data_IF_251086500774
#
_entry.id   IF_251086500774
#
_cell.length_a   1.000
_cell.length_b   1.000
_cell.length_c   1.000
_cell.angle_alpha   90.00
_cell.angle_beta   90.00
_cell.angle_gamma   90.00
#
_symmetry.space_group_name_H-M   'P 1'
#
loop_
_entity.id
_entity.type
_entity.pdbx_description
1 polymer ?
#
# COMPACT_ATOMS: atom_id res chain seq x y z
N UNK A 1 -27.60 -17.41 2.90
CA UNK A 1 -26.42 -16.89 2.70
C UNK A 1 -25.42 -17.44 2.01
N UNK A 2 -24.70 -16.29 1.54
CA UNK A 2 -23.08 -16.46 0.62
C UNK A 2 -21.99 -16.72 2.00
N UNK A 3 -21.52 -17.92 1.47
CA UNK A 3 -20.25 -18.02 2.03
C UNK A 3 -19.17 -17.39 1.32
N UNK A 4 -18.03 -17.44 2.00
CA UNK A 4 -16.45 -16.64 0.97
C UNK A 4 -15.39 -17.51 1.92
N UNK A 5 -14.53 -17.80 1.50
CA UNK A 5 -13.23 -18.71 1.99
C UNK A 5 -11.97 -18.30 1.51
N UNK A 6 -10.99 -17.26 1.98
CA UNK A 6 -9.29 -17.09 1.29
C UNK A 6 -8.85 -17.71 2.41
N UNK A 7 -7.70 -18.70 1.69
CA UNK A 7 -6.96 -19.18 2.69
C UNK A 7 -5.20 -19.40 1.63
N UNK A 8 -4.40 -18.62 2.64
CA UNK A 8 -3.33 -18.43 1.94
C UNK A 8 -2.28 -18.22 2.99
N UNK A 9 -0.95 -17.70 2.41
CA UNK A 9 0.15 -17.04 4.37
C UNK A 9 -0.52 -16.25 4.62
N UNK A 10 -0.55 -16.32 6.33
CA UNK A 10 -0.85 -15.52 6.86
C UNK A 10 -0.30 -14.18 6.22
N UNK A 11 -0.67 -13.06 6.22
CA UNK A 11 -0.13 -11.70 5.97
C UNK A 11 -0.79 -10.57 7.07
N UNK A 12 0.02 -9.65 7.52
CA UNK A 12 -0.72 -8.51 7.78
C UNK A 12 -1.82 -7.92 6.85
N UNK A 13 -2.70 -7.21 7.57
CA UNK A 13 -3.87 -6.32 6.59
C UNK A 13 -5.04 -7.23 5.94
N UNK A 14 -4.29 -8.24 5.46
CA UNK A 14 -5.60 -9.29 4.86
C UNK A 14 -7.17 -9.50 5.58
N UNK A 15 -7.30 -9.85 6.92
CA UNK A 15 -8.39 -9.75 7.29
C UNK A 15 -9.29 -8.25 7.15
N UNK A 16 -8.77 -7.36 7.43
CA UNK A 16 -9.28 -6.12 7.50
C UNK A 16 -9.25 -5.58 6.47
N UNK A 17 -8.38 -5.79 5.39
CA UNK A 17 -9.01 -5.17 3.82
C UNK A 17 -10.10 -5.99 3.21
N UNK A 18 -10.03 -7.78 3.20
CA UNK A 18 -11.00 -8.48 2.87
C UNK A 18 -12.28 -8.09 3.84
N UNK A 19 -12.49 -7.38 4.76
CA UNK A 19 -13.75 -7.04 5.28
C UNK A 19 -14.10 -5.87 5.18
N UNK A 20 -13.23 -5.11 4.75
CA UNK A 20 -13.50 -3.40 4.15
C UNK A 20 -13.89 -3.83 2.67
N UNK A 21 -13.32 -4.62 1.87
CA UNK A 21 -14.04 -5.21 0.28
C UNK A 21 -15.89 -5.27 0.76
N UNK A 22 -16.16 -6.25 1.28
CA UNK A 22 -17.38 -6.54 1.69
C UNK A 22 -18.35 -5.32 1.69
N UNK A 23 -17.98 -4.77 3.16
CA UNK A 23 -18.38 -4.11 3.71
C UNK A 23 -18.48 -2.67 2.58
N UNK A 24 -17.49 -2.39 1.66
CA UNK A 24 -17.51 -1.25 0.48
C UNK A 24 -18.39 -1.73 -0.83
N UNK A 25 -18.79 -3.00 -0.52
CA UNK A 25 -19.67 -3.65 -1.20
C UNK A 25 -21.19 -3.47 -1.06
N UNK A 26 -21.31 -2.69 -0.41
CA UNK A 26 -22.63 -2.33 0.57
C UNK A 26 -23.15 -3.67 1.11
N UNK A 27 -22.08 -4.83 1.57
CA UNK A 27 -22.65 -6.64 2.17
C UNK A 27 -22.72 -6.40 3.60
N UNK A 28 -23.10 -6.90 4.60
CA UNK A 28 -23.43 -7.20 5.68
C UNK A 28 -22.40 -8.09 5.94
N UNK A 29 -21.45 -8.29 7.11
CA UNK A 29 -20.79 -9.55 7.08
C UNK A 29 -21.48 -10.14 8.86
N UNK A 30 -22.37 -11.09 8.75
CA UNK A 30 -22.96 -11.93 9.58
C UNK A 30 -22.64 -12.97 10.69
N UNK A 31 -20.73 -13.25 9.87
CA UNK A 31 -19.54 -14.12 10.72
C UNK A 31 -18.72 -13.80 9.95
N UNK A 32 -17.52 -13.71 10.85
CA UNK A 32 -15.76 -14.05 10.46
C UNK A 32 -15.29 -14.73 11.21
N UNK A 33 -14.84 -15.63 10.85
CA UNK A 33 -13.66 -16.64 11.59
C UNK A 33 -12.18 -16.29 10.64
N UNK A 34 -11.27 -16.35 11.80
CA UNK A 34 -9.71 -16.13 11.06
C UNK A 34 -8.76 -17.30 11.35
N UNK A 35 -9.27 -18.35 11.57
CA UNK A 35 -8.27 -19.52 12.18
C UNK A 35 -6.91 -19.58 11.39
N UNK A 36 -5.57 -19.59 12.27
CA UNK A 36 -4.34 -20.03 11.38
C UNK A 36 -4.44 -21.20 11.90
N UNK A 37 -4.11 -22.45 10.60
CA UNK A 37 -4.18 -23.44 10.68
C UNK A 37 -2.76 -23.97 10.10
N UNK A 38 -2.01 -25.39 10.61
CA UNK A 38 -1.34 -25.91 10.12
C UNK A 38 -1.38 -26.81 8.72
N UNK A 39 -1.03 -26.51 7.86
CA UNK A 39 -1.66 -27.50 6.71
C UNK A 39 -0.32 -28.44 6.17
N UNK A 40 -0.20 -29.27 4.67
CA UNK A 40 0.38 -30.22 4.00
C UNK A 40 -0.35 -30.17 2.58
N UNK A 41 0.66 -28.79 1.59
CA UNK A 41 0.52 -29.72 0.23
C UNK A 41 1.42 -30.34 -0.53
N UNK A 42 0.74 -30.43 -1.86
CA UNK A 42 2.19 -31.31 -2.97
C UNK A 42 2.41 -29.92 -3.24
N UNK A 43 3.12 -30.25 -4.39
CA UNK A 43 4.22 -30.02 -5.19
C UNK A 43 3.33 -29.09 -6.18
N UNK A 44 2.22 -29.29 -6.40
CA UNK A 44 1.61 -28.41 -7.21
C UNK A 44 -0.06 -27.49 -6.40
N UNK A 45 0.82 -27.54 -4.86
CA UNK A 45 0.08 -26.75 -4.03
C UNK A 45 -1.44 -26.98 -3.49
N UNK A 46 -1.67 -28.45 -3.94
CA UNK A 46 -2.94 -28.82 -3.59
C UNK A 46 -2.72 -29.64 -1.81
N UNK A 47 -4.03 -29.31 -1.34
CA UNK A 47 -3.95 -29.55 -0.12
C UNK A 47 -4.65 -31.11 0.64
N UNK A 48 -3.25 -31.67 1.10
CA UNK A 48 -3.52 -32.83 1.07
C UNK A 48 -3.83 -32.84 2.73
N UNK A 49 -3.62 -32.58 3.73
CA UNK A 49 -4.54 -32.69 5.10
C UNK A 49 -4.00 -31.39 5.73
N UNK A 50 -5.16 -31.27 6.64
CA UNK A 50 -4.94 -30.31 7.40
C UNK A 50 -4.55 -30.78 9.58
N UNK A 51 -3.99 -30.27 9.84
CA UNK A 51 -2.93 -31.01 10.43
C UNK A 51 -3.76 -30.22 12.11
N UNK A 52 -4.20 -29.31 11.84
CA UNK A 52 -4.50 -28.41 13.17
C UNK A 52 -4.51 -26.78 13.42
N UNK A 53 -5.00 -26.09 14.57
CA UNK A 53 -4.77 -25.01 14.73
C UNK A 53 -3.13 -24.93 14.91
N UNK A 54 -2.45 -23.64 13.51
CA UNK A 54 -1.18 -23.31 14.42
C UNK A 54 -0.64 -22.76 15.59
N UNK A 55 0.39 -23.82 16.15
CA UNK A 55 0.70 -23.47 17.62
C UNK A 55 1.88 -22.38 17.52
N UNK A 56 1.90 -21.92 18.60
CA UNK A 56 3.51 -21.21 18.40
C UNK A 56 4.25 -21.37 18.21
N UNK A 57 5.34 -21.00 17.38
CA UNK A 57 6.73 -21.25 16.86
C UNK A 57 7.02 -21.67 15.34
N UNK A 58 7.81 -22.15 14.46
CA UNK A 58 7.84 -22.50 13.21
C UNK A 58 7.25 -23.70 13.14
N UNK A 59 6.64 -24.17 11.81
CA UNK A 59 6.22 -25.30 11.32
C UNK A 59 7.05 -26.49 11.05
N UNK A 60 6.39 -27.41 11.29
CA UNK A 60 7.81 -28.57 11.06
C UNK A 60 8.11 -28.55 9.36
N UNK A 61 9.40 -29.16 8.58
CA UNK A 61 9.43 -29.57 7.81
C UNK A 61 8.38 -30.30 6.96
N UNK A 62 8.13 -29.60 5.90
CA UNK A 62 7.27 -30.10 4.54
C UNK A 62 5.13 -30.03 5.51
N UNK A 63 5.14 -28.38 6.53
CA UNK A 63 4.28 -28.10 6.72
C UNK A 63 4.11 -26.90 6.71
N UNK A 64 3.13 -26.29 5.96
CA UNK A 64 3.06 -25.21 5.73
C UNK A 64 1.80 -24.22 7.05
N UNK A 65 1.80 -22.92 7.36
CA UNK A 65 1.33 -22.38 8.19
C UNK A 65 0.21 -21.01 7.43
N UNK A 66 -0.84 -21.88 7.24
CA UNK A 66 -2.00 -20.38 6.41
C UNK A 66 -3.01 -20.13 7.10
N UNK A 67 -3.25 -18.82 6.61
CA UNK A 67 -4.36 -18.56 7.43
C UNK A 67 -5.39 -18.70 6.75
N UNK A 68 -6.79 -18.59 7.30
CA UNK A 68 -7.76 -19.02 6.40
C UNK A 68 -9.28 -18.26 7.12
N UNK A 69 -9.47 -17.01 6.04
CA UNK A 69 -10.76 -16.10 6.61
C UNK A 69 -11.61 -17.20 5.86
N UNK A 70 -13.05 -16.96 6.73
CA UNK A 70 -14.32 -17.37 6.15
C UNK A 70 -15.20 -16.17 6.86
N UNK A 71 -16.03 -16.09 6.03
CA UNK A 71 -17.22 -14.64 5.82
C UNK A 71 -18.49 -15.37 5.98
N UNK A 72 -19.35 -15.19 6.44
CA UNK A 72 -20.71 -15.42 5.88
C UNK A 72 -21.46 -13.93 5.46
N UNK A 73 -21.89 -13.97 4.41
CA UNK A 73 -22.51 -12.54 4.10
C UNK A 73 -23.61 -12.75 3.99
N UNK A 74 -24.74 -11.41 3.48
CA UNK A 74 -25.88 -11.80 2.94
C UNK A 74 -25.93 -12.82 1.49
N UNK A 75 -26.91 -13.43 1.24
CA UNK A 75 -27.48 -13.82 -0.29
C UNK A 75 -27.14 -12.43 -1.39
N UNK A 76 -26.21 -12.50 -2.28
CA UNK A 76 -26.16 -11.82 -3.05
C UNK A 76 -26.61 -12.96 -4.65
N UNK A 77 -26.82 -11.66 -5.49
CA UNK A 77 -27.24 -12.21 -7.25
C UNK A 77 -26.26 -12.82 -7.66
N UNK A 78 -25.81 -13.32 -8.68
CA UNK A 78 -25.07 -13.38 -9.89
C UNK A 78 -23.84 -12.18 -9.73
N UNK A 79 -24.51 -11.37 -10.75
CA UNK A 79 -23.55 -10.16 -11.04
C UNK A 79 -22.99 -9.70 -9.91
N UNK A 80 -23.51 -9.34 -8.53
CA UNK A 80 -22.73 -9.20 -7.46
C UNK A 80 -21.62 -9.89 -7.03
N UNK A 81 -21.91 -11.12 -6.74
CA UNK A 81 -21.16 -12.13 -6.36
C UNK A 81 -19.43 -11.82 -7.34
N UNK A 82 -20.10 -11.74 -8.65
CA UNK A 82 -18.94 -11.69 -9.49
C UNK A 82 -17.84 -10.51 -9.26
N UNK A 83 -18.54 -9.28 -9.22
CA UNK A 83 -18.01 -8.15 -8.51
C UNK A 83 -17.37 -8.19 -7.21
N UNK A 84 -17.77 -9.19 -6.38
CA UNK A 84 -17.27 -9.25 -4.95
C UNK A 84 -16.18 -9.49 -5.44
N UNK A 85 -16.24 -11.02 -6.13
CA UNK A 85 -14.93 -12.01 -6.08
C UNK A 85 -13.76 -11.37 -6.92
N UNK A 86 -13.97 -10.57 -7.94
CA UNK A 86 -13.07 -9.80 -9.03
C UNK A 86 -12.36 -8.67 -8.10
N UNK A 87 -13.26 -7.62 -7.02
CA UNK A 87 -12.94 -6.73 -6.22
C UNK A 87 -11.83 -7.49 -4.91
N UNK A 88 -12.20 -8.42 -4.88
CA UNK A 88 -11.34 -9.50 -3.36
C UNK A 88 -10.11 -9.77 -4.08
N UNK A 89 -10.04 -10.01 -5.54
CA UNK A 89 -8.91 -10.75 -5.93
C UNK A 89 -7.92 -9.20 -6.38
N UNK A 90 -8.58 -8.30 -6.50
CA UNK A 90 -7.49 -7.29 -6.57
C UNK A 90 -7.08 -6.98 -4.97
N UNK A 91 -8.08 -6.62 -4.06
CA UNK A 91 -7.01 -6.81 -2.69
C UNK A 91 -6.30 -7.57 -2.03
N UNK A 92 -6.31 -8.37 -2.42
CA UNK A 92 -5.54 -9.51 -2.25
C UNK A 92 -4.17 -9.84 -2.97
N UNK A 93 -4.05 -8.76 -4.17
CA UNK A 93 -2.80 -8.69 -5.16
C UNK A 93 -2.50 -7.20 -4.55
N UNK A 94 -2.72 -6.46 -3.33
CA UNK A 94 -3.04 -4.92 -3.24
C UNK A 94 -2.27 -5.39 -2.20
N UNK A 95 -2.35 -6.31 -1.26
CA UNK A 95 -2.00 -6.59 0.26
C UNK A 95 -0.66 -7.40 -0.38
N UNK A 96 -0.60 -8.17 -1.25
CA UNK A 96 0.75 -8.70 -1.45
C UNK A 96 1.40 -7.87 -2.19
N UNK A 97 1.75 -7.17 -2.72
CA UNK A 97 1.88 -6.11 -3.17
C UNK A 97 2.55 -4.80 -2.40
N UNK A 98 1.56 -4.83 -1.48
CA UNK A 98 2.19 -3.66 -0.43
C UNK A 98 3.38 -4.08 0.87
N UNK A 99 2.79 -5.43 1.32
CA UNK A 99 3.43 -6.65 2.32
C UNK A 99 5.04 -6.72 1.60
N UNK A 100 5.09 -7.11 0.11
CA UNK A 100 6.24 -7.74 -0.35
C UNK A 100 7.63 -6.60 0.06
N UNK A 101 6.85 -5.25 -0.63
CA UNK A 101 7.79 -4.01 -1.07
C UNK A 101 8.17 -3.30 0.33
N UNK A 102 7.50 -3.57 2.04
CA UNK A 102 7.43 -2.63 2.89
C UNK A 102 8.87 -2.51 3.68
N UNK A 103 10.10 -3.00 3.31
CA UNK A 103 10.90 -3.09 3.64
C UNK A 103 11.89 -2.01 2.76
N UNK A 104 11.19 -1.93 1.36
CA UNK A 104 11.88 -1.06 0.20
C UNK A 104 11.16 0.26 0.55
N UNK A 105 9.75 0.32 0.83
CA UNK A 105 9.44 1.71 1.20
C UNK A 105 9.94 2.31 2.04
N UNK A 106 10.11 1.70 3.28
CA UNK A 106 10.77 2.13 4.89
C UNK A 106 12.25 2.53 4.17
N UNK A 107 13.17 1.91 3.63
CA UNK A 107 14.37 2.05 3.26
C UNK A 107 13.97 3.52 2.61
N UNK A 108 13.22 3.59 1.64
CA UNK A 108 13.26 5.17 0.69
C UNK A 108 12.30 5.86 1.54
N UNK A 109 11.60 5.67 2.61
CA UNK A 109 11.92 6.75 3.63
C UNK A 109 12.94 7.24 4.76
N UNK A 110 13.54 6.46 4.82
CA UNK A 110 14.85 7.04 5.56
C UNK A 110 15.75 7.60 4.75
N UNK A 111 15.69 7.00 3.28
CA UNK A 111 16.78 8.18 2.34
C UNK A 111 16.52 9.30 2.47
N UNK A 112 14.88 9.71 2.28
CA UNK A 112 14.26 10.81 2.13
C UNK A 112 14.77 11.63 3.20
N UNK A 113 15.10 11.22 4.99
CA UNK A 113 15.36 12.02 5.80
C UNK A 113 16.76 12.24 5.63
N UNK A 114 17.45 11.50 5.31
CA UNK A 114 18.79 11.50 5.08
C UNK A 114 19.51 12.63 3.89
N UNK A 115 18.19 12.61 2.80
CA UNK A 115 18.79 13.40 1.86
C UNK A 115 18.12 15.22 2.21
N UNK A 116 17.50 15.43 3.00
CA UNK A 116 17.06 16.54 3.92
C UNK A 116 18.33 16.93 4.45
N UNK A 117 18.65 15.65 5.53
CA UNK A 117 19.63 16.12 6.43
C UNK A 117 21.17 16.55 6.11
N UNK A 118 21.31 15.94 4.58
CA UNK A 118 22.45 16.34 3.99
C UNK A 118 22.28 17.84 3.31
N UNK A 119 21.07 17.90 2.68
CA UNK A 119 21.16 19.05 1.75
C UNK A 119 19.56 19.82 2.42
N UNK A 120 19.50 20.31 2.69
CA UNK A 120 18.43 21.43 3.64
C UNK A 120 18.39 22.08 2.56
N UNK A 121 16.83 22.25 2.40
CA UNK A 121 16.13 22.94 1.57
C UNK A 121 16.60 24.83 2.15
N UNK A 122 16.56 25.60 1.33
CA UNK A 122 16.74 26.94 1.89
C UNK A 122 15.54 27.27 2.59
N UNK A 123 15.39 27.03 3.76
CA UNK A 123 13.90 27.40 4.56
C UNK A 123 14.35 27.63 5.89
N UNK A 124 14.00 28.40 7.20
CA UNK A 124 14.22 28.09 8.40
C UNK A 124 14.58 26.97 8.89
N UNK A 125 15.42 26.52 9.81
CA UNK A 125 16.08 25.31 10.11
C UNK A 125 14.81 24.78 10.73
N UNK A 126 13.76 25.48 11.34
CA UNK A 126 12.87 24.46 12.21
C UNK A 126 12.00 23.82 11.30
N UNK A 127 12.08 24.77 10.17
CA UNK A 127 10.72 23.99 9.22
C UNK A 127 11.11 23.01 8.37
N UNK A 128 12.46 22.40 8.43
CA UNK A 128 13.13 21.41 7.70
C UNK A 128 13.54 20.36 8.86
N UNK A 129 13.19 20.63 10.17
CA UNK A 129 13.68 20.06 11.46
C UNK A 129 11.95 19.19 11.55
N UNK A 130 11.11 19.96 11.16
CA UNK A 130 9.73 19.48 11.37
C UNK A 130 9.33 18.72 10.41
N UNK A 131 9.53 18.93 9.16
CA UNK A 131 9.69 17.74 8.26
C UNK A 131 10.63 16.08 8.15
N UNK A 132 11.31 16.45 8.80
CA UNK A 132 12.25 14.96 9.15
C UNK A 132 11.59 14.62 10.35
N UNK A 133 11.18 15.50 11.87
CA UNK A 133 10.14 14.73 12.66
C UNK A 133 8.87 14.17 12.08
N UNK A 134 8.39 14.44 11.17
CA UNK A 134 6.96 13.62 10.27
C UNK A 134 7.75 12.74 9.47
N UNK A 135 8.33 12.93 8.74
CA UNK A 135 9.35 11.18 7.85
C UNK A 135 9.37 10.05 9.28
N UNK A 136 9.99 10.22 10.16
CA UNK A 136 10.47 9.79 10.76
C UNK A 136 9.42 8.91 11.75
N UNK A 137 8.42 9.80 11.96
CA UNK A 137 7.10 9.97 12.80
C UNK A 137 6.78 8.42 11.87
N UNK A 138 6.38 8.83 10.35
CA UNK A 138 5.64 8.22 9.20
C UNK A 138 6.88 6.64 9.34
N UNK A 139 8.33 6.18 9.27
CA UNK A 139 8.72 5.29 9.51
C UNK A 139 9.28 4.61 10.78
N UNK A 140 8.37 5.00 11.84
CA UNK A 140 8.59 4.28 13.53
C UNK A 140 6.91 3.79 13.83
N UNK A 141 6.65 2.96 12.55
CA UNK A 141 5.17 2.01 12.60
C UNK A 141 4.06 3.02 12.96
N UNK A 142 3.91 4.00 12.76
CA UNK A 142 2.65 4.90 12.55
C UNK A 142 1.94 5.15 11.83
N UNK A 143 2.51 4.84 10.85
CA UNK A 143 1.78 4.81 9.30
C UNK A 143 2.28 3.41 8.52
N UNK A 144 0.94 2.98 8.11
CA UNK A 144 0.92 1.78 7.31
C UNK A 144 1.12 2.00 5.54
N UNK A 145 2.64 1.85 5.38
CA UNK A 145 3.26 1.72 4.06
C UNK A 145 2.21 1.05 2.82
N UNK A 146 1.42 1.36 1.65
CA UNK A 146 0.68 1.03 0.70
C UNK A 146 1.53 0.92 -0.47
N UNK A 147 2.18 1.68 -0.85
CA UNK A 147 3.14 2.61 -1.67
C UNK A 147 3.92 3.48 -1.36
N UNK A 148 4.91 3.22 -2.94
CA UNK A 148 5.67 4.42 -2.82
C UNK A 148 5.86 4.53 -4.51
N UNK A 149 6.56 5.70 -4.85
CA UNK A 149 7.00 5.83 -6.20
C UNK A 149 7.84 6.92 -6.22
N UNK A 150 8.77 7.01 -7.09
CA UNK A 150 9.73 8.34 -7.67
C UNK A 150 9.24 8.52 -9.17
N UNK A 151 9.32 9.95 -8.94
CA UNK A 151 9.30 10.57 -10.20
C UNK A 151 10.58 11.26 -10.54
N UNK A 152 10.61 11.90 -11.79
CA UNK A 152 11.46 12.85 -12.59
C UNK A 152 10.79 13.84 -12.72
N UNK A 153 11.09 14.88 -12.45
CA UNK A 153 10.56 16.21 -13.33
C UNK A 153 11.67 16.87 -14.30
N UNK A 154 10.58 17.03 -15.73
CA UNK A 154 11.69 17.32 -16.84
C UNK A 154 10.63 18.45 -16.87
N UNK A 155 11.20 19.42 -17.41
CA UNK A 155 10.36 20.15 -18.42
C UNK A 155 11.09 22.02 -17.06
N UNK A 156 10.23 23.15 -17.68
CA UNK A 156 10.52 24.10 -17.01
C UNK A 156 9.39 24.28 -15.53
N UNK A 157 9.74 25.14 -14.89
CA UNK A 157 9.33 25.24 -13.47
C UNK A 157 7.41 25.47 -14.02
N UNK A 158 7.22 26.28 -15.05
CA UNK A 158 6.00 26.97 -15.83
C UNK A 158 5.16 25.76 -16.42
N UNK A 159 5.75 24.65 -16.88
CA UNK A 159 5.11 23.71 -17.22
C UNK A 159 5.64 22.29 -16.98
N UNK A 160 5.90 21.84 -15.40
CA UNK A 160 6.50 20.60 -15.74
C UNK A 160 6.08 19.31 -15.77
N UNK A 161 6.96 18.46 -16.20
CA UNK A 161 6.27 17.07 -16.77
C UNK A 161 6.48 15.76 -15.82
N UNK A 162 6.09 15.51 -15.28
CA UNK A 162 6.55 13.82 -14.63
C UNK A 162 6.60 12.96 -14.43
N UNK A 163 7.97 12.14 -15.29
CA UNK A 163 8.26 11.01 -15.64
C UNK A 163 8.50 9.63 -14.81
N UNK A 164 7.96 8.67 -14.98
CA UNK A 164 7.82 7.61 -14.18
C UNK A 164 8.82 6.62 -14.95
N UNK A 165 9.28 5.68 -14.23
CA UNK A 165 10.06 4.65 -14.90
C UNK A 165 9.94 3.24 -14.31
N UNK A 166 9.47 2.61 -14.86
CA UNK A 166 8.81 0.82 -14.65
C UNK A 166 9.42 0.67 -13.31
N UNK A 167 10.55 1.16 -12.89
CA UNK A 167 11.32 0.54 -11.87
C UNK A 167 11.19 1.67 -10.15
N UNK A 168 10.91 2.69 -10.46
CA UNK A 168 10.67 3.61 -9.51
C UNK A 168 9.41 3.47 -8.81
N UNK A 169 8.39 2.26 -8.98
CA UNK A 169 7.35 2.33 -8.09
C UNK A 169 7.38 0.80 -7.14
N UNK A 170 7.19 0.95 -5.99
CA UNK A 170 7.25 -0.17 -4.83
C UNK A 170 5.33 -0.37 -4.56
N UNK A 171 5.14 -1.41 -3.91
CA UNK A 171 3.42 -1.85 -3.77
C UNK A 171 2.74 -1.67 -4.51
N UNK A 172 1.42 -0.61 -3.93
CA UNK A 172 0.45 -0.30 -4.58
C UNK A 172 0.65 0.28 -5.79
N UNK A 173 1.88 1.45 -5.81
CA UNK A 173 2.67 2.00 -6.87
C UNK A 173 3.40 1.87 -7.80
N UNK A 174 3.86 0.41 -7.82
CA UNK A 174 4.51 -0.33 -8.48
C UNK A 174 3.80 -0.26 -10.21
N UNK A 175 2.57 -0.38 -10.20
CA UNK A 175 1.76 0.02 -11.36
C UNK A 175 1.76 1.05 -11.43
N UNK A 176 2.38 1.66 -13.21
CA UNK A 176 2.72 2.75 -13.62
C UNK A 176 1.48 3.44 -13.47
N UNK A 177 -0.28 3.25 -13.62
CA UNK A 177 -1.38 3.42 -14.40
C UNK A 177 -2.07 3.59 -12.84
N UNK A 178 -1.59 3.13 -11.72
CA UNK A 178 -2.19 2.83 -10.50
C UNK A 178 -2.39 4.92 -10.16
N UNK A 179 -3.41 5.64 -9.91
CA UNK A 179 -3.67 6.79 -9.46
C UNK A 179 -3.11 7.14 -8.30
N UNK A 180 -1.91 8.37 -8.15
CA UNK A 180 -1.33 8.60 -6.92
C UNK A 180 -2.28 9.73 -6.50
N UNK A 181 -2.76 10.51 -7.34
CA UNK A 181 -3.76 11.72 -7.06
C UNK A 181 -4.77 12.01 -7.54
N UNK A 182 -6.06 12.00 -6.53
CA UNK A 182 -7.54 11.19 -7.48
C UNK A 182 -7.96 12.64 -8.53
N UNK A 183 -8.59 11.86 -9.50
CA UNK A 183 -8.96 13.19 -10.73
C UNK A 183 -7.74 13.03 -11.86
N UNK A 184 -6.50 12.44 -11.92
CA UNK A 184 -5.14 12.18 -12.38
C UNK A 184 -5.66 10.65 -13.01
N UNK A 185 -5.49 10.89 -14.80
CA UNK A 185 -4.99 9.86 -15.39
C UNK A 185 -3.98 9.35 -16.06
N UNK A 186 -3.47 9.17 -15.38
CA UNK A 186 -1.71 8.72 -15.75
C UNK A 186 -0.63 9.92 -15.36
N UNK A 187 0.51 9.71 -15.94
CA UNK A 187 1.51 10.37 -15.24
C UNK A 187 1.83 11.94 -16.10
N UNK A 188 0.81 12.26 -16.63
CA UNK A 188 0.89 13.71 -17.73
C UNK A 188 0.02 14.27 -16.72
N UNK A 189 -0.91 14.08 -16.40
CA UNK A 189 -1.81 14.55 -15.17
C UNK A 189 -1.37 15.36 -14.21
N UNK A 190 -0.37 16.33 -14.39
CA UNK A 190 0.02 16.79 -12.67
C UNK A 190 -0.86 17.73 -12.12
N UNK A 191 -1.66 17.51 -11.10
CA UNK A 191 -2.23 18.56 -10.47
C UNK A 191 -1.85 19.88 -10.02
N UNK A 192 -2.78 20.67 -10.38
CA UNK A 192 -2.32 22.25 -9.89
C UNK A 192 -1.94 22.38 -8.57
N UNK A 193 -1.99 21.56 -7.38
CA UNK A 193 -1.47 21.54 -6.46
C UNK A 193 0.03 20.72 -5.76
N UNK A 194 0.24 20.44 -7.26
CA UNK A 194 1.64 19.77 -7.51
C UNK A 194 2.19 20.77 -7.90
N UNK A 195 1.99 21.70 -9.18
CA UNK A 195 2.90 22.76 -9.56
C UNK A 195 3.19 23.72 -8.53
N UNK A 196 2.14 23.71 -7.40
CA UNK A 196 2.27 24.67 -6.22
C UNK A 196 3.86 24.51 -5.19
N UNK A 197 3.45 22.97 -5.35
CA UNK A 197 4.56 22.63 -4.51
C UNK A 197 6.09 22.19 -5.15
N UNK A 198 5.75 22.25 -6.34
CA UNK A 198 7.35 21.99 -7.33
C UNK A 198 7.85 23.45 -7.63
N UNK A 199 7.07 24.00 -7.30
CA UNK A 199 7.49 25.91 -6.99
C UNK A 199 7.61 26.67 -5.85
N UNK A 200 7.63 25.80 -5.07
CA UNK A 200 7.60 26.01 -3.04
C UNK A 200 8.43 25.26 -3.04
N UNK A 201 9.75 25.85 -2.06
CA UNK A 201 10.36 25.12 -1.28
C UNK A 201 10.48 24.63 0.01
N UNK A 202 9.14 24.16 0.12
CA UNK A 202 8.35 23.24 1.15
C UNK A 202 8.88 21.53 0.53
N UNK A 203 9.69 20.81 1.19
CA UNK A 203 10.04 19.62 1.61
C UNK A 203 9.09 18.55 1.01
N UNK A 204 7.59 18.42 1.76
CA UNK A 204 6.45 18.15 2.02
C UNK A 204 5.11 18.40 1.39
N UNK A 205 4.13 17.53 0.92
CA UNK A 205 3.16 17.87 0.70
C UNK A 205 2.12 16.72 1.14
N UNK A 206 0.89 17.08 1.79
CA UNK A 206 0.29 16.11 2.36
C UNK A 206 -1.23 16.21 1.93
N UNK A 207 -1.63 15.47 1.15
CA UNK A 207 -2.81 15.55 0.81
C UNK A 207 -3.87 14.39 1.35
N UNK A 208 -4.79 14.53 1.92
CA UNK A 208 -5.96 13.42 1.78
C UNK A 208 -6.72 13.04 1.38
N UNK A 209 -6.89 11.69 0.03
CA UNK A 209 -7.67 11.53 -0.42
C UNK A 209 -7.98 9.88 -0.35
N UNK A 210 -8.99 9.52 0.98
CA UNK A 210 -9.28 8.12 1.18
C UNK A 210 -8.12 8.00 1.92
N UNK A 211 -6.73 7.65 1.74
CA UNK A 211 -5.45 7.33 1.78
C UNK A 211 -4.81 9.03 2.09
N UNK A 212 -3.84 8.97 2.58
CA UNK A 212 -2.73 9.81 3.10
C UNK A 212 -1.45 9.38 1.85
N UNK A 213 -1.84 10.78 1.13
CA UNK A 213 -0.44 11.14 -0.01
C UNK A 213 0.81 11.61 0.97
N UNK A 214 1.83 11.70 0.78
CA UNK A 214 2.81 12.11 1.05
C UNK A 214 3.60 12.77 0.03
N UNK A 215 3.81 13.36 -0.38
CA UNK A 215 4.94 13.87 -1.33
C UNK A 215 5.99 14.72 -1.07
N UNK A 216 7.39 14.27 -0.90
CA UNK A 216 8.85 15.04 -0.90
C UNK A 216 9.56 15.09 -2.27
N UNK A 217 10.15 16.28 -2.39
CA UNK A 217 10.72 16.64 -3.24
C UNK A 217 12.24 16.48 -2.74
N UNK A 218 13.05 15.75 -3.33
CA UNK A 218 14.72 15.78 -3.50
C UNK A 218 15.16 17.29 -3.83
N UNK A 219 16.65 17.39 -3.65
CA UNK A 219 17.49 18.59 -3.38
C UNK A 219 17.61 18.98 -5.10
N UNK A 220 17.73 17.44 -5.81
CA UNK A 220 17.78 17.49 -7.00
C UNK A 220 16.74 17.54 -8.14
N UNK A 221 15.64 18.16 -7.53
CA UNK A 221 14.48 18.46 -7.66
C UNK A 221 12.98 16.77 -8.43
N UNK A 222 13.62 15.87 -8.28
CA UNK A 222 12.63 14.73 -7.86
C UNK A 222 11.81 14.46 -7.23
N UNK A 223 10.63 13.74 -7.16
CA UNK A 223 9.60 13.79 -6.50
C UNK A 223 9.10 12.50 -5.98
N UNK A 224 9.50 12.38 -5.06
CA UNK A 224 8.72 10.57 -4.16
C UNK A 224 7.71 11.08 -3.75
N UNK A 225 6.53 10.03 -4.00
CA UNK A 225 5.24 9.72 -3.47
C UNK A 225 4.97 8.82 -2.71
N UNK A 226 4.58 8.82 -1.39
CA UNK A 226 4.14 7.64 -0.26
C UNK A 226 2.67 7.66 -0.33
N UNK A 227 2.35 6.51 -0.42
CA UNK A 227 0.38 6.21 0.03
C UNK A 227 1.17 5.22 1.23
N UNK A 228 -0.42 5.53 2.01
CA UNK A 228 -0.87 4.95 2.87
C UNK A 228 -1.62 5.10 4.04
N UNK A 229 -1.75 4.50 5.31
CA UNK A 229 -2.99 5.37 6.40
C UNK A 229 -1.85 5.25 7.51
N UNK A 230 -2.74 6.16 8.65
CA UNK A 230 -2.49 6.24 9.48
C UNK A 230 -3.71 5.57 10.93
#
# INVERSE_FOLDING_TARGET
>A
RLRLAISGEGRPLLVDSTAAAVTAAGLDIHRLLHPIIDVRRDGDGRLLEVIGSGQNGAPAPGITRESMIYMEIEQVGAKTRAALEASLAQVLADVRAAVTDWKAMLALLRDCIRALSDNPPPLAPHRTAEAMAFLEWLAADNFTLLGARHYRIEGDLDDPALQVSSDDGLGLLADPDYPVWSGTRGPADTPRALNALLASPEPLLITRAGAVVTVHRRVNGDLIAVKGFD
#
